data_IF_227622573457
#
_entry.id   IF_227622573457
#
_cell.length_a   1.000
_cell.length_b   1.000
_cell.length_c   1.000
_cell.angle_alpha   90.00
_cell.angle_beta   90.00
_cell.angle_gamma   90.00
#
_symmetry.space_group_name_H-M   'P 1'
#
loop_
_entity.id
_entity.type
_entity.pdbx_description
1 polymer ?
#
# COMPACT_ATOMS: atom_id res chain seq x y z
N UNK A 1 -17.08 -4.43 -4.82
CA UNK A 1 -17.95 -3.21 -3.89
C UNK A 1 -17.45 -1.68 -4.17
N UNK A 2 -18.19 -0.58 -3.67
CA UNK A 2 -17.08 0.59 -3.28
C UNK A 2 -15.45 0.86 -2.65
N UNK A 3 -14.77 1.83 -2.80
CA UNK A 3 -13.55 1.89 -2.67
C UNK A 3 -13.55 2.13 -0.82
N UNK A 4 -14.75 3.05 -0.55
CA UNK A 4 -15.01 3.17 0.86
C UNK A 4 -15.14 2.01 1.88
N UNK A 5 -15.65 0.49 1.43
CA UNK A 5 -15.42 -0.54 2.00
C UNK A 5 -14.10 -1.01 2.32
N UNK A 6 -12.95 -0.44 1.89
CA UNK A 6 -11.31 -1.11 2.18
C UNK A 6 -10.72 -0.18 3.41
N UNK A 7 -11.63 1.17 3.83
CA UNK A 7 -10.86 1.92 4.93
C UNK A 7 -10.87 1.37 5.91
N UNK A 8 -11.75 0.37 6.29
CA UNK A 8 -11.92 -0.44 7.61
C UNK A 8 -10.18 -1.37 7.10
N UNK A 9 -9.93 -1.89 6.54
CA UNK A 9 -8.61 -2.47 6.47
C UNK A 9 -7.54 -1.58 6.13
N UNK A 10 -7.48 -0.66 6.13
CA UNK A 10 -6.30 0.25 5.77
C UNK A 10 -6.04 1.03 6.54
N UNK A 11 -4.75 1.89 7.12
CA UNK A 11 -4.15 3.06 7.79
C UNK A 11 -3.67 3.27 6.46
N UNK A 12 -3.82 5.20 7.14
CA UNK A 12 -3.44 6.09 6.17
C UNK A 12 -1.70 6.30 6.60
N UNK A 13 -1.29 6.74 5.55
CA UNK A 13 0.12 7.24 5.22
C UNK A 13 0.29 8.39 5.91
N UNK A 14 1.35 8.87 6.85
CA UNK A 14 1.86 10.21 7.24
C UNK A 14 3.18 10.94 6.13
N UNK A 15 2.24 11.89 5.52
CA UNK A 15 3.70 12.50 4.31
C UNK A 15 4.75 13.25 5.33
N UNK A 16 4.64 13.69 6.29
CA UNK A 16 5.26 14.63 7.04
C UNK A 16 6.62 13.22 7.84
N UNK A 17 6.28 11.87 8.14
CA UNK A 17 6.93 11.16 8.53
C UNK A 17 7.74 10.73 7.77
N UNK A 18 6.91 10.36 6.75
CA UNK A 18 8.08 9.84 5.48
C UNK A 18 9.07 10.85 4.80
N UNK A 19 8.51 12.34 4.43
CA UNK A 19 9.84 12.88 4.26
C UNK A 19 10.38 13.69 5.24
N UNK A 20 10.73 13.25 6.22
CA UNK A 20 11.03 13.68 7.65
C UNK A 20 10.76 15.15 7.93
N UNK A 21 9.60 15.83 8.00
CA UNK A 21 9.03 17.34 7.70
C UNK A 21 9.81 17.90 6.44
N UNK A 22 10.58 17.96 5.79
CA UNK A 22 10.92 18.28 4.63
C UNK A 22 9.89 18.65 3.38
N UNK A 23 8.90 17.78 3.51
CA UNK A 23 7.92 17.66 2.18
C UNK A 23 8.98 17.26 1.00
N UNK A 24 7.91 17.05 0.08
CA UNK A 24 8.62 17.28 -1.45
C UNK A 24 8.88 17.97 -2.49
N UNK A 25 9.93 18.15 -3.16
CA UNK A 25 9.90 18.99 -4.49
C UNK A 25 9.05 18.86 -5.88
N UNK A 26 8.50 19.27 -6.50
CA UNK A 26 8.11 19.31 -7.64
C UNK A 26 8.60 18.42 -8.70
N UNK A 27 9.72 18.27 -8.48
CA UNK A 27 10.71 17.21 -9.54
C UNK A 27 10.24 15.76 -8.61
N UNK A 28 9.94 15.72 -7.78
CA UNK A 28 9.76 14.73 -7.10
C UNK A 28 8.77 13.20 -7.03
N UNK A 29 8.30 12.12 -7.22
CA UNK A 29 7.33 11.40 -6.92
C UNK A 29 6.48 11.53 -6.17
N UNK A 30 7.28 11.80 -4.45
CA UNK A 30 5.96 12.08 -3.86
C UNK A 30 5.27 13.02 -3.30
N UNK A 31 5.71 14.67 -4.89
CA UNK A 31 4.83 15.26 -4.66
C UNK A 31 3.50 15.32 -6.09
N UNK A 32 3.44 14.10 -6.52
CA UNK A 32 2.56 13.72 -7.50
C UNK A 32 1.77 12.47 -7.58
N UNK A 33 2.28 11.91 -6.58
CA UNK A 33 1.35 10.71 -6.10
C UNK A 33 -0.07 11.04 -5.28
N UNK A 34 -0.62 9.83 -5.95
CA UNK A 34 -2.15 10.56 -5.05
C UNK A 34 -1.97 9.85 -4.00
N UNK A 35 -2.34 10.18 -2.63
CA UNK A 35 -1.92 9.95 -1.10
C UNK A 35 -3.36 9.39 -0.22
N UNK A 36 -3.48 8.14 0.27
CA UNK A 36 -4.36 8.21 1.36
C UNK A 36 -3.73 8.92 2.49
N UNK A 37 -4.12 10.19 3.07
CA UNK A 37 -4.01 10.92 4.20
C UNK A 37 -5.06 11.14 5.27
N UNK A 38 -6.08 11.58 5.17
CA UNK A 38 -7.24 12.04 5.59
C UNK A 38 -8.51 11.33 5.25
N UNK A 39 -8.19 11.00 3.70
CA UNK A 39 -9.23 10.51 2.70
C UNK A 39 -8.28 9.82 1.90
N UNK A 40 -9.65 8.32 1.34
CA UNK A 40 -8.66 7.60 0.26
C UNK A 40 -8.98 8.65 -1.11
N UNK A 41 -7.54 8.67 -1.86
CA UNK A 41 -7.77 9.26 -2.93
C UNK A 41 -8.43 8.66 -4.33
N UNK A 42 -8.96 9.55 -5.15
CA UNK A 42 -9.52 9.19 -6.49
C UNK A 42 -8.72 8.24 -7.08
N UNK A 43 -8.93 6.74 -7.45
CA UNK A 43 -7.96 5.81 -7.65
C UNK A 43 -8.76 5.25 -9.47
N UNK A 44 -9.65 6.14 -9.89
CA UNK A 44 -10.31 6.10 -11.48
C UNK A 44 -9.20 6.01 -12.38
N UNK A 45 -8.43 6.94 -12.57
CA UNK A 45 -7.19 7.36 -13.12
C UNK A 45 -6.01 6.42 -13.36
N UNK A 46 -5.96 6.32 -11.87
CA UNK A 46 -4.22 5.70 -11.31
C UNK A 46 -4.16 4.15 -12.64
N UNK A 47 -2.95 4.18 -12.70
CA UNK A 47 -2.31 2.95 -13.44
C UNK A 47 -1.62 1.73 -12.68
N UNK A 48 -1.51 2.61 -12.01
CA UNK A 48 -0.18 1.62 -10.74
C UNK A 48 -1.28 1.74 -9.34
N UNK A 49 -1.25 1.22 -8.19
CA UNK A 49 -2.27 1.08 -6.79
C UNK A 49 -0.91 0.35 -6.25
N UNK A 50 -0.20 1.38 -4.94
CA UNK A 50 0.34 0.97 -4.29
C UNK A 50 -0.13 0.51 -2.71
N UNK A 51 0.03 -0.49 -2.43
CA UNK A 51 -0.18 -0.80 -0.52
C UNK A 51 0.91 -1.75 -0.05
N UNK A 52 1.00 -1.29 1.41
CA UNK A 52 1.87 -1.59 2.16
C UNK A 52 1.30 -2.79 3.22
N UNK A 53 1.76 -3.90 3.05
CA UNK A 53 1.68 -4.55 4.16
C UNK A 53 2.97 -5.09 5.34
N UNK A 54 2.72 -4.48 6.55
CA UNK A 54 3.68 -4.60 7.36
C UNK A 54 3.75 -6.35 7.93
N UNK A 55 3.10 -6.96 7.45
CA UNK A 55 2.91 -8.28 8.59
C UNK A 55 4.34 -9.41 8.02
N UNK A 56 4.62 -9.94 9.45
CA UNK A 56 5.97 -10.80 9.03
C UNK A 56 5.76 -12.07 9.89
N UNK A 57 4.79 -12.32 10.50
CA UNK A 57 4.22 -13.28 11.75
C UNK A 57 4.35 -14.49 10.69
N UNK A 58 4.31 -14.54 9.45
CA UNK A 58 4.96 -15.96 8.48
C UNK A 58 6.44 -15.93 8.45
N UNK A 59 7.28 -15.34 9.04
CA UNK A 59 8.69 -15.85 9.36
C UNK A 59 8.78 -16.29 10.23
N UNK A 60 7.90 -16.39 11.44
CA UNK A 60 7.93 -17.00 12.46
C UNK A 60 7.31 -16.12 13.82
N UNK A 61 7.46 -16.97 14.80
CA UNK A 61 6.30 -16.26 16.03
C UNK A 61 7.12 -15.19 16.70
N UNK A 62 8.44 -15.13 16.59
CA UNK A 62 9.16 -13.91 16.85
C UNK A 62 9.30 -12.61 16.16
N UNK A 63 8.46 -12.92 15.42
CA UNK A 63 8.20 -11.50 14.73
C UNK A 63 6.78 -11.22 14.11
N UNK A 64 6.55 -9.77 14.65
CA UNK A 64 4.89 -9.11 14.23
C UNK A 64 5.05 -8.35 13.35
N UNK A 65 5.53 -7.51 12.83
CA UNK A 65 5.23 -6.45 12.28
C UNK A 65 6.85 -5.67 11.55
N UNK A 66 6.47 -4.37 10.90
CA UNK A 66 7.74 -3.83 10.28
C UNK A 66 7.22 -2.82 9.53
N UNK A 67 7.92 -1.40 9.70
CA UNK A 67 7.92 -0.07 9.28
C UNK A 67 8.55 0.02 7.41
N UNK A 68 8.73 -1.77 7.66
CA UNK A 68 9.35 -2.16 6.10
C UNK A 68 8.51 -1.19 4.52
N UNK A 69 7.43 -0.85 4.83
CA UNK A 69 6.87 -0.50 3.33
C UNK A 69 7.00 1.16 3.50
N UNK A 70 6.44 2.20 4.76
CA UNK A 70 6.89 3.55 4.99
C UNK A 70 8.78 3.27 4.57
N UNK A 71 9.58 2.98 5.02
CA UNK A 71 10.76 3.18 5.23
C UNK A 71 11.05 2.66 3.35
N UNK A 72 10.41 1.91 2.33
CA UNK A 72 10.28 1.75 1.10
C UNK A 72 9.81 3.34 0.69
N UNK A 73 8.80 3.34 0.98
CA UNK A 73 8.23 4.67 0.54
C UNK A 73 9.05 5.92 0.67
N UNK A 74 9.82 6.49 1.79
CA UNK A 74 10.51 7.12 2.27
C UNK A 74 11.86 7.57 1.07
N UNK A 75 12.05 6.17 0.65
CA UNK A 75 13.11 6.59 -0.37
C UNK A 75 12.48 6.44 -2.04
N UNK A 76 11.65 5.84 -2.30
CA UNK A 76 11.21 6.16 -3.63
C UNK A 76 10.15 7.15 -3.82
N UNK A 77 9.69 7.91 -3.01
CA UNK A 77 8.90 8.93 -2.91
C UNK A 77 9.70 10.68 -3.25
N UNK A 78 11.13 10.28 -3.14
CA UNK A 78 12.61 11.30 -3.11
C UNK A 78 12.81 10.86 -4.58
N UNK A 79 12.70 9.54 -5.46
CA UNK A 79 13.38 9.74 -6.46
C UNK A 79 12.81 10.54 -7.44
N UNK A 80 13.37 10.86 -8.76
CA UNK A 80 12.85 12.18 -9.18
C UNK A 80 11.48 11.46 -10.52
N UNK A 81 10.67 12.19 -10.57
CA UNK A 81 9.44 12.10 -11.56
C UNK A 81 9.55 12.38 -12.89
N UNK A 82 10.18 11.11 -13.20
CA UNK A 82 10.27 11.57 -15.35
C UNK A 82 8.92 11.05 -16.39
N UNK A 83 8.07 10.12 -15.77
CA UNK A 83 7.36 9.47 -16.54
C UNK A 83 5.81 10.31 -15.95
N UNK A 84 5.55 11.55 -16.48
CA UNK A 84 4.52 12.03 -16.41
C UNK A 84 3.12 11.68 -16.53
N UNK A 85 3.47 10.56 -17.59
CA UNK A 85 2.06 9.64 -17.89
C UNK A 85 1.85 8.62 -16.90
N UNK A 86 2.25 8.11 -16.38
CA UNK A 86 2.37 6.96 -15.04
C UNK A 86 1.61 7.79 -14.36
N UNK A 87 0.64 7.81 -13.74
CA UNK A 87 -0.62 7.58 -12.28
C UNK A 87 -0.12 6.52 -11.44
N UNK A 88 0.02 7.36 -9.99
CA UNK A 88 0.33 6.47 -9.47
C UNK A 88 -0.40 6.77 -7.92
N UNK A 89 -1.45 6.05 -7.55
CA UNK A 89 -1.92 6.59 -6.29
C UNK A 89 -1.42 5.13 -5.08
N UNK A 90 -1.54 5.86 -3.64
CA UNK A 90 -1.15 4.68 -2.44
C UNK A 90 -1.83 5.11 -1.68
N UNK A 91 -2.09 3.86 -1.17
CA UNK A 91 -4.07 3.27 -0.29
C UNK A 91 -3.17 3.36 1.04
N UNK A 92 -1.88 3.05 1.53
CA UNK A 92 -1.78 3.48 2.39
C UNK A 92 -0.98 1.94 2.79
N UNK A 93 -1.12 1.76 4.33
CA UNK A 93 -1.03 -0.05 5.10
C UNK A 93 -2.17 -0.71 4.59
N UNK A 94 -2.11 -1.72 4.86
CA UNK A 94 -3.29 -3.12 4.87
C UNK A 94 -2.94 -3.19 6.65
N UNK A 95 -3.90 -3.04 7.47
CA UNK A 95 -4.21 -3.44 9.30
C UNK A 95 -3.20 -4.80 9.02
N UNK A 96 -2.88 -4.65 9.74
CA UNK A 96 -2.19 -5.99 10.55
C UNK A 96 -3.29 -6.45 11.30
N UNK A 97 -4.27 -7.67 10.92
CA UNK A 97 -4.90 -8.45 11.92
C UNK A 97 -4.58 -8.91 12.99
N UNK A 98 -5.54 -9.68 13.94
CA UNK A 98 -5.49 -10.18 15.37
C UNK A 98 -4.47 -11.17 15.04
N UNK A 99 -5.01 -12.53 14.60
CA UNK A 99 -3.94 -13.37 13.62
C UNK A 99 -3.51 -13.31 12.40
N UNK A 100 -2.21 -13.72 12.23
CA UNK A 100 -1.92 -13.92 10.53
C UNK A 100 -2.85 -14.20 9.46
N UNK A 101 -3.80 -15.28 9.85
CA UNK A 101 -4.89 -15.80 8.78
C UNK A 101 -5.46 -14.62 8.88
N UNK A 102 -6.35 -13.51 9.69
CA UNK A 102 -7.12 -12.03 9.35
C UNK A 102 -6.44 -11.41 8.76
N UNK A 103 -4.72 -11.17 8.83
CA UNK A 103 -4.09 -10.71 7.55
C UNK A 103 -3.72 -10.60 6.39
N UNK A 104 -4.26 -12.22 6.46
CA UNK A 104 -3.68 -13.00 4.87
C UNK A 104 -5.43 -12.41 4.00
N UNK A 105 -6.20 -12.32 5.22
CA UNK A 105 -8.05 -12.13 4.88
C UNK A 105 -8.06 -10.72 4.06
N UNK A 106 -7.33 -9.86 5.18
CA UNK A 106 -7.53 -8.50 4.86
C UNK A 106 -6.17 -8.32 3.60
N UNK A 107 -5.33 -9.07 3.21
CA UNK A 107 -4.68 -8.53 2.16
C UNK A 107 -5.48 -9.13 0.64
N UNK A 108 -6.04 -10.72 0.94
CA UNK A 108 -6.86 -11.13 -0.24
C UNK A 108 -8.11 -9.95 -0.33
N UNK A 109 -8.56 -9.42 0.34
CA UNK A 109 -9.82 -8.85 0.45
C UNK A 109 -9.72 -7.23 -0.48
N UNK A 110 -8.59 -6.34 0.05
CA UNK A 110 -7.89 -5.31 -0.97
C UNK A 110 -7.11 -5.45 -1.97
N UNK A 111 -6.71 -6.69 -2.03
CA UNK A 111 -5.78 -6.86 -3.30
C UNK A 111 -7.26 -7.45 -3.99
N UNK A 112 -8.42 -8.36 -3.99
CA UNK A 112 -9.39 -8.26 -4.80
C UNK A 112 -10.10 -7.67 -5.34
N UNK A 113 -10.76 -6.31 -4.66
CA UNK A 113 -11.16 -5.36 -4.81
C UNK A 113 -10.60 -4.60 -5.70
N UNK A 114 -9.48 -4.68 -5.64
CA UNK A 114 -8.48 -3.33 -6.44
C UNK A 114 -8.32 -4.26 -8.35
N UNK A 115 -8.32 -5.22 -8.04
CA UNK A 115 -8.30 -6.36 -9.62
C UNK A 115 -9.75 -5.92 -9.86
N UNK A 116 -10.76 -6.14 -9.28
CA UNK A 116 -11.83 -5.77 -9.69
C UNK A 116 -12.30 -4.56 -10.70
N UNK A 117 -11.63 -3.03 -9.79
CA UNK A 117 -11.15 -2.28 -10.36
C UNK A 117 -10.21 -2.09 -11.45
N UNK A 118 -9.78 -3.24 -12.41
CA UNK A 118 -9.34 -3.57 -13.16
C UNK A 118 -7.36 -2.81 -13.05
N UNK A 119 -7.24 -2.64 -11.76
CA UNK A 119 -6.15 -1.64 -10.94
C UNK A 119 -5.29 -2.61 -10.75
N UNK A 120 -3.56 -2.41 -11.42
CA UNK A 120 -2.31 -3.19 -11.19
C UNK A 120 -2.21 -2.70 -9.32
N UNK A 121 -2.07 -3.45 -8.78
CA UNK A 121 -1.48 -3.52 -7.44
C UNK A 121 0.13 -3.82 -6.98
N UNK A 122 0.76 -2.86 -6.83
CA UNK A 122 2.29 -3.26 -6.02
C UNK A 122 1.62 -3.13 -4.78
N UNK A 123 2.48 -3.91 -4.03
CA UNK A 123 2.53 -4.44 -2.87
C UNK A 123 3.84 -4.61 -1.66
N UNK A 124 3.87 -2.97 -1.14
CA UNK A 124 5.30 -3.01 -0.25
C UNK A 124 5.19 -3.84 0.85
N UNK A 125 5.42 -5.08 0.58
CA UNK A 125 5.74 -6.24 1.94
C UNK A 125 6.46 -5.97 3.33
N UNK A 126 6.31 -7.21 4.22
CA UNK A 126 7.30 -7.26 5.28
C UNK A 126 7.59 -9.11 5.27
N UNK A 127 7.11 -9.76 5.37
CA UNK A 127 7.45 -10.82 5.41
C UNK A 127 6.97 -11.53 3.81
N UNK A 128 7.57 -12.93 3.29
CA UNK A 128 7.83 -13.37 2.09
C UNK A 128 6.41 -14.09 1.66
N UNK A 129 5.26 -14.73 2.53
CA UNK A 129 4.42 -15.70 2.89
C UNK A 129 3.63 -14.43 2.46
N UNK A 130 3.61 -12.73 2.15
CA UNK A 130 2.28 -12.01 2.14
C UNK A 130 1.74 -12.38 0.32
N UNK A 131 3.02 -13.08 -0.31
CA UNK A 131 2.54 -13.64 -1.58
C UNK A 131 1.81 -14.50 -1.80
N UNK A 132 1.31 -15.40 -0.41
CA UNK A 132 0.23 -16.33 -1.04
C UNK A 132 -0.79 -16.33 -0.49
N UNK A 133 -1.54 -14.69 0.29
CA UNK A 133 -3.12 -14.02 -0.02
C UNK A 133 -2.63 -13.29 -1.63
N UNK A 134 -1.93 -12.51 -1.56
CA UNK A 134 -1.93 -12.12 -2.83
C UNK A 134 -2.43 -12.39 -4.48
N UNK A 135 -1.07 -13.89 -4.28
CA UNK A 135 -1.75 -14.93 -5.03
C UNK A 135 -2.81 -15.78 -5.09
N UNK A 136 -3.63 -15.79 -3.79
CA UNK A 136 -4.98 -16.18 -4.00
C UNK A 136 -6.28 -15.54 -4.13
N UNK A 137 -5.79 -13.66 -4.04
CA UNK A 137 -6.73 -12.77 -4.61
C UNK A 137 -6.61 -13.25 -6.34
N UNK A 138 -5.91 -13.83 -7.24
CA UNK A 138 -6.06 -13.78 -8.44
C UNK A 138 -7.10 -14.70 -8.78
N UNK A 139 -6.94 -15.73 -8.01
CA UNK A 139 -8.02 -17.01 -8.48
C UNK A 139 -9.34 -16.63 -7.66
N UNK A 140 -9.74 -15.33 -7.56
CA UNK A 140 -11.04 -14.97 -6.56
C UNK A 140 -12.12 -14.83 -7.62
#
# INVERSE_FOLDING_TARGET
MSLASLLDFLEPINLAEISNDEGFKDTQIGKHILVHEDELPDISDADLVIVGCGEMRGMGMQYTNTSAPNKVRAQFYKLYYWHTEVSIADLGNIKIGASLHDSYAAVRMVVSELLQMGKKVLILGGSHDITTPQYAAYGS
#
